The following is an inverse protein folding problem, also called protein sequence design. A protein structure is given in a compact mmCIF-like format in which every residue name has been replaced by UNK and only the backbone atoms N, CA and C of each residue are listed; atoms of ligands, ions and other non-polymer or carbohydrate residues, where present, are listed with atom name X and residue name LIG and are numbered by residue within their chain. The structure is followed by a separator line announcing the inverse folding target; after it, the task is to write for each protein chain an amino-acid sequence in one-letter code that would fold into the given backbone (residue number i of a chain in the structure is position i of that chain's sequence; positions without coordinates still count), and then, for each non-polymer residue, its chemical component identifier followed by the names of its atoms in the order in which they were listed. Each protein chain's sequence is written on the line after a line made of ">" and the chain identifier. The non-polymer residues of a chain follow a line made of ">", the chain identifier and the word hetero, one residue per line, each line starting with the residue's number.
data_IF_794057262017
#
_entry.id   IF_794057262017
#
_cell.length_a   1.000
_cell.length_b   1.000
_cell.length_c   1.000
_cell.angle_alpha   90.00
_cell.angle_beta   90.00
_cell.angle_gamma   90.00
#
_symmetry.space_group_name_H-M   'P 1'
#
loop_
_entity.id
_entity.type
_entity.pdbx_description
1 polymer ?
#
# COMPACT_ATOMS: atom_id res chain seq x y z
N UNK A 1 0.98 27.62 3.79
CA UNK A 1 0.08 26.81 4.60
C UNK A 1 0.27 25.07 3.48
N UNK A 2 1.51 24.33 3.63
CA UNK A 2 1.92 23.54 3.06
C UNK A 2 1.11 22.40 2.78
N UNK A 3 0.66 22.08 1.51
CA UNK A 3 -0.44 21.00 2.04
C UNK A 3 0.21 19.72 2.00
N UNK A 4 0.51 19.16 3.21
CA UNK A 4 0.95 17.90 3.61
C UNK A 4 0.28 17.07 2.81
N UNK A 5 0.41 16.64 1.43
CA UNK A 5 -0.26 15.44 0.52
C UNK A 5 -0.05 14.39 1.33
N UNK A 6 -0.91 13.89 1.98
CA UNK A 6 -1.20 12.74 2.67
C UNK A 6 -0.98 11.53 1.14
N UNK A 7 -0.08 11.00 1.32
CA UNK A 7 0.41 9.90 0.83
C UNK A 7 -1.05 8.88 0.88
N UNK A 8 -1.96 9.00 0.16
CA UNK A 8 -2.94 8.07 0.45
C UNK A 8 -3.17 7.20 -0.77
N UNK A 9 -2.80 5.82 -0.34
CA UNK A 9 -2.96 4.47 -0.77
C UNK A 9 -4.17 3.89 -0.72
N UNK A 10 -4.39 3.39 -1.94
CA UNK A 10 -5.56 2.18 -2.24
C UNK A 10 -4.89 1.05 -2.66
N UNK A 11 -5.88 -0.24 -2.37
CA UNK A 11 -5.20 -1.41 -2.98
C UNK A 11 -6.32 -1.93 -3.79
N UNK A 12 -5.46 -2.30 -5.05
CA UNK A 12 -6.04 -2.54 -6.48
C UNK A 12 -5.94 -3.92 -6.56
N UNK A 13 -6.36 -4.81 -7.28
CA UNK A 13 -6.67 -6.11 -7.86
C UNK A 13 -6.14 -6.36 -9.07
N UNK A 14 -5.32 -7.51 -9.53
CA UNK A 14 -4.59 -7.80 -10.95
C UNK A 14 -4.53 -9.05 -11.50
N UNK A 15 -5.39 -9.83 -12.04
CA UNK A 15 -5.43 -10.77 -12.71
C UNK A 15 -4.84 -11.59 -12.43
N UNK A 16 -2.99 -10.94 -12.90
CA UNK A 16 -1.79 -11.68 -13.25
C UNK A 16 -0.95 -11.51 -12.25
N UNK A 17 -1.37 -11.09 -10.95
CA UNK A 17 -0.38 -10.82 -10.06
C UNK A 17 -1.09 -10.40 -8.63
N UNK A 18 -2.28 -10.62 -8.63
CA UNK A 18 -3.53 -10.60 -7.12
C UNK A 18 -3.30 -8.85 -6.90
N UNK A 19 -3.67 -8.57 -5.67
CA UNK A 19 -3.72 -7.52 -4.97
C UNK A 19 -2.43 -6.60 -4.87
N UNK A 20 -2.73 -5.35 -5.02
CA UNK A 20 -1.37 -4.41 -4.69
C UNK A 20 -1.78 -3.18 -4.26
N UNK A 21 -0.92 -2.18 -3.57
CA UNK A 21 -1.41 -1.59 -2.85
C UNK A 21 -0.38 0.04 -3.56
N UNK A 22 -0.85 1.03 -3.77
CA UNK A 22 -0.55 1.72 -4.81
C UNK A 22 -0.78 3.28 -4.25
N UNK A 23 0.06 4.02 -4.18
CA UNK A 23 -0.39 5.48 -4.16
C UNK A 23 -1.22 6.89 -4.82
N UNK A 24 -1.87 7.61 -4.45
CA UNK A 24 -2.30 8.34 -5.83
C UNK A 24 -1.15 9.04 -6.44
N UNK A 25 -0.18 9.37 -6.23
CA UNK A 25 0.80 9.44 -7.09
C UNK A 25 1.08 8.52 -8.03
N UNK A 26 0.58 7.36 -8.27
CA UNK A 26 0.98 6.63 -9.25
C UNK A 26 1.88 5.70 -9.00
N UNK A 27 2.86 5.45 -8.02
CA UNK A 27 3.64 4.74 -7.22
C UNK A 27 3.17 3.75 -6.61
N UNK A 28 3.99 2.44 -6.81
CA UNK A 28 3.18 1.17 -5.56
C UNK A 28 4.16 1.50 -3.69
N UNK A 29 3.00 0.99 -3.29
CA UNK A 29 3.81 1.53 -2.17
C UNK A 29 4.98 0.31 -1.62
N UNK A 30 5.91 0.49 -1.17
CA UNK A 30 6.69 -0.15 -0.59
C UNK A 30 7.02 -0.47 1.23
N UNK A 31 6.55 -1.35 1.39
CA UNK A 31 6.88 -2.15 2.80
C UNK A 31 7.83 -2.70 2.92
N UNK A 32 8.54 -2.21 4.19
CA UNK A 32 9.53 -2.96 4.87
C UNK A 32 9.45 -4.56 5.53
N UNK A 33 10.34 -5.29 4.83
CA UNK A 33 9.62 -6.78 5.41
C UNK A 33 11.04 -7.06 6.35
N UNK A 34 11.46 -6.17 6.65
CA UNK A 34 12.60 -6.15 8.33
C UNK A 34 13.72 -7.05 7.51
N UNK A 35 14.03 -7.69 6.41
CA UNK A 35 14.79 -7.66 5.87
C UNK A 35 15.84 -6.78 5.71
N UNK A 36 15.55 -5.09 5.81
CA UNK A 36 16.12 -3.98 4.92
C UNK A 36 16.04 -3.67 3.46
N UNK A 37 15.41 -4.95 2.91
CA UNK A 37 14.46 -4.41 1.59
C UNK A 37 13.45 -4.30 1.66
N UNK A 38 13.23 -2.80 1.12
CA UNK A 38 12.15 -2.10 0.77
C UNK A 38 11.35 -3.41 -0.50
N UNK A 39 9.86 -3.74 -0.26
CA UNK A 39 9.60 -4.47 -1.42
C UNK A 39 7.90 -3.86 -1.69
N UNK A 40 7.92 -4.10 -3.14
CA UNK A 40 6.66 -3.64 -3.75
C UNK A 40 5.55 -4.81 -2.54
N UNK A 41 4.55 -3.80 -2.20
CA UNK A 41 3.36 -4.42 -0.92
C UNK A 41 2.19 -5.30 -2.28
N UNK A 42 2.45 -6.20 -2.53
CA UNK A 42 1.94 -7.58 -3.29
C UNK A 42 0.89 -8.17 -2.17
N UNK A 43 -0.30 -8.73 -2.79
CA UNK A 43 -0.67 -9.62 -1.21
C UNK A 43 -1.74 -10.72 -2.19
N UNK A 44 -1.82 -11.74 -1.61
CA UNK A 44 -2.72 -13.18 -2.26
C UNK A 44 -4.06 -12.76 -2.47
N UNK A 45 -4.85 -11.77 -1.16
CA UNK A 45 -5.60 -11.81 -0.54
C UNK A 45 -5.87 -10.35 -0.51
N UNK A 46 -7.44 -9.78 -0.91
CA UNK A 46 -7.68 -8.32 -0.66
C UNK A 46 -7.53 -7.61 0.58
N UNK A 47 -8.22 -9.06 2.15
CA UNK A 47 -7.92 -8.37 3.02
C UNK A 47 -6.49 -8.16 3.08
N UNK A 48 -5.54 -8.49 2.84
CA UNK A 48 -4.33 -8.38 3.43
C UNK A 48 -4.09 -6.85 2.97
N UNK A 49 -4.58 -6.59 1.48
CA UNK A 49 -3.92 -5.38 0.49
C UNK A 49 -4.97 -4.10 1.40
N UNK A 50 -5.93 -4.95 2.33
CA UNK A 50 -6.73 -3.46 3.22
C UNK A 50 -5.99 -3.32 4.42
N UNK A 51 -5.99 -4.22 4.94
CA UNK A 51 -5.21 -3.98 5.86
C UNK A 51 -3.83 -3.04 5.71
N UNK A 52 -3.05 -3.02 4.90
CA UNK A 52 -1.80 -2.67 4.49
C UNK A 52 -2.19 -1.18 4.10
N UNK A 53 -3.46 -0.98 3.55
CA UNK A 53 -3.79 0.50 3.39
C UNK A 53 -4.01 1.09 4.51
N UNK A 54 -4.95 0.17 5.45
CA UNK A 54 -5.14 0.89 6.68
C UNK A 54 -4.13 1.44 7.42
N UNK A 55 -3.03 0.70 7.58
CA UNK A 55 -1.67 0.89 8.41
C UNK A 55 -1.23 2.00 7.87
N UNK A 56 -1.17 1.91 6.20
CA UNK A 56 -0.29 3.29 4.93
C UNK A 56 -0.88 4.31 5.18
N UNK A 57 -2.32 4.59 6.05
CA UNK A 57 -2.97 5.65 5.52
C UNK A 57 -2.93 6.31 7.07
N UNK A 58 -2.47 5.65 8.02
CA UNK A 58 -2.93 6.20 9.54
C UNK A 58 -3.56 5.86 10.00
N UNK A 59 -4.55 5.09 8.93
CA UNK A 59 -6.22 4.72 9.95
C UNK A 59 -5.65 3.44 10.97
N UNK A 60 -5.17 3.97 12.08
CA UNK A 60 -5.22 2.57 12.95
C UNK A 60 -6.61 1.97 13.46
N UNK A 61 -6.77 1.42 13.68
CA UNK A 61 -8.04 0.67 14.16
C UNK A 61 -8.06 0.74 15.92
#
# INVERSE_FOLDING_TARGET
>A
MSRRRYLEYEARHCDKRGWYVVGTDGHLANIDTGDGRARAAFFGSEEEAEACVRALNGTEA
#
